data_IF_049329969901
#
_entry.id   IF_049329969901
#
_cell.length_a   1.000
_cell.length_b   1.000
_cell.length_c   1.000
_cell.angle_alpha   90.00
_cell.angle_beta   90.00
_cell.angle_gamma   90.00
#
_symmetry.space_group_name_H-M   'P 1'
#
loop_
_entity.id
_entity.type
_entity.pdbx_description
1 polymer ?
#
# COMPACT_ATOMS: atom_id res chain seq x y z
N UNK A 1 -19.11 -11.17 -16.93
CA UNK A 1 -19.68 -10.07 -16.09
C UNK A 1 -19.93 -8.84 -16.40
N UNK A 2 -20.85 -8.21 -15.59
CA UNK A 2 -21.70 -7.23 -15.93
C UNK A 2 -20.81 -5.74 -15.48
N UNK A 3 -20.30 -5.24 -16.17
CA UNK A 3 -19.03 -4.32 -15.70
C UNK A 3 -19.85 -2.78 -15.72
N UNK A 4 -19.69 -2.07 -14.11
CA UNK A 4 -20.30 -1.14 -13.97
C UNK A 4 -19.14 -0.31 -13.55
N UNK A 5 -18.75 1.18 -14.03
CA UNK A 5 -17.85 1.72 -13.45
C UNK A 5 -18.68 3.22 -13.23
N UNK A 6 -18.21 3.79 -11.72
CA UNK A 6 -18.88 4.56 -11.14
C UNK A 6 -20.76 4.77 -11.39
N UNK A 7 -21.40 3.65 -11.08
CA UNK A 7 -22.55 3.57 -11.06
C UNK A 7 -23.14 3.55 -12.46
N UNK A 8 -22.39 3.64 -13.76
CA UNK A 8 -22.11 3.49 -14.84
C UNK A 8 -22.63 2.40 -15.57
N UNK A 9 -23.22 1.65 -16.24
CA UNK A 9 -23.46 0.29 -17.15
C UNK A 9 -22.72 0.23 -18.59
N UNK A 10 -21.18 0.06 -18.07
CA UNK A 10 -20.61 0.22 -19.41
C UNK A 10 -20.60 -1.15 -20.88
N UNK A 11 -20.72 -2.48 -19.56
CA UNK A 11 -20.81 -3.77 -20.53
C UNK A 11 -22.20 -4.13 -19.66
N UNK A 12 -23.30 -5.05 -20.41
CA UNK A 12 -24.47 -6.14 -20.29
C UNK A 12 -23.32 -7.30 -19.53
N UNK A 13 -22.37 -7.35 -20.76
CA UNK A 13 -21.84 -9.05 -20.36
C UNK A 13 -20.61 -8.57 -21.00
N UNK A 14 -19.58 -8.30 -20.04
CA UNK A 14 -18.05 -8.40 -20.28
C UNK A 14 -17.27 -9.68 -19.73
N UNK A 15 -15.98 -9.58 -20.49
CA UNK A 15 -14.73 -10.88 -20.42
C UNK A 15 -13.85 -9.93 -19.83
N UNK A 16 -12.73 -10.40 -19.51
CA UNK A 16 -11.26 -10.00 -19.20
C UNK A 16 -11.02 -9.03 -20.24
N UNK A 17 -10.99 -9.14 -21.20
CA UNK A 17 -10.42 -8.40 -22.26
C UNK A 17 -11.20 -7.15 -22.12
N UNK A 18 -12.98 -6.63 -21.99
CA UNK A 18 -13.41 -5.48 -22.09
C UNK A 18 -13.05 -4.57 -20.47
N UNK A 19 -12.57 -5.58 -20.03
CA UNK A 19 -12.35 -5.29 -18.32
C UNK A 19 -11.14 -4.01 -18.59
N UNK A 20 -10.16 -4.82 -19.78
CA UNK A 20 -8.67 -4.11 -19.82
C UNK A 20 -8.94 -2.99 -20.87
N UNK A 21 -9.68 -3.04 -21.79
CA UNK A 21 -9.79 -1.81 -22.77
C UNK A 21 -10.52 -0.99 -21.43
N UNK A 22 -11.44 -0.62 -20.72
CA UNK A 22 -11.98 0.12 -19.47
C UNK A 22 -10.84 0.39 -18.32
N UNK A 23 -9.98 -0.14 -18.15
CA UNK A 23 -9.09 0.12 -17.78
C UNK A 23 -7.78 1.17 -17.93
N UNK A 24 -8.09 0.86 -19.66
CA UNK A 24 -6.73 1.87 -20.39
C UNK A 24 -7.46 3.01 -20.28
N UNK A 25 -8.66 3.21 -20.84
CA UNK A 25 -9.45 4.66 -21.09
C UNK A 25 -9.55 4.82 -19.64
N UNK A 26 -9.65 4.43 -18.49
CA UNK A 26 -9.66 5.34 -17.02
C UNK A 26 -7.73 5.75 -16.95
N UNK A 27 -7.03 5.61 -17.31
CA UNK A 27 -5.92 5.77 -17.46
C UNK A 27 -5.36 7.29 -18.19
N UNK A 28 -6.26 7.33 -18.72
CA UNK A 28 -6.32 8.37 -20.28
C UNK A 28 -7.12 9.72 -20.08
N UNK A 29 -8.13 9.31 -18.96
CA UNK A 29 -8.75 10.42 -18.61
C UNK A 29 -8.81 10.77 -17.30
N UNK A 30 -7.46 10.23 -16.64
CA UNK A 30 -6.75 10.68 -15.26
C UNK A 30 -7.73 9.78 -14.07
N UNK A 31 -8.52 8.59 -14.25
CA UNK A 31 -9.00 8.45 -13.49
C UNK A 31 -8.42 6.91 -13.06
N UNK A 32 -8.50 6.75 -11.48
CA UNK A 32 -7.66 5.89 -11.09
C UNK A 32 -8.89 4.83 -10.13
N UNK A 33 -8.55 3.48 -10.28
CA UNK A 33 -9.54 2.19 -9.49
C UNK A 33 -9.15 3.06 -8.24
N UNK A 34 -9.93 2.89 -7.49
CA UNK A 34 -10.10 3.19 -5.96
C UNK A 34 -10.69 1.85 -5.24
N UNK A 35 -11.59 1.50 -5.79
CA UNK A 35 -12.26 0.16 -4.98
C UNK A 35 -12.69 -0.79 -6.40
N UNK A 36 -12.67 -2.63 -6.20
CA UNK A 36 -13.14 -3.15 -7.16
C UNK A 36 -13.99 -3.85 -6.35
N UNK A 37 -15.55 -4.20 -6.56
CA UNK A 37 -16.65 -5.09 -6.04
C UNK A 37 -16.93 -6.31 -7.04
N UNK A 38 -17.47 -7.62 -6.31
CA UNK A 38 -17.60 -8.45 -7.30
C UNK A 38 -19.21 -9.02 -6.18
N UNK A 39 -20.56 -8.28 -6.32
CA UNK A 39 -21.11 -8.89 -5.74
C UNK A 39 -21.48 -8.34 -4.25
N UNK A 40 -21.04 -6.82 -4.56
CA UNK A 40 -21.04 -5.90 -3.02
C UNK A 40 -19.61 -6.49 -2.22
N UNK A 41 -19.10 -7.38 -2.77
CA UNK A 41 -18.03 -7.55 -1.92
C UNK A 41 -16.62 -7.25 -2.31
N UNK A 42 -15.87 -6.63 -2.21
CA UNK A 42 -14.86 -5.86 -1.95
C UNK A 42 -13.74 -7.15 -2.52
N UNK A 43 -12.87 -7.11 -3.65
CA UNK A 43 -12.08 -7.94 -4.19
C UNK A 43 -11.05 -7.16 -4.66
N UNK A 44 -9.85 -8.11 -5.01
CA UNK A 44 -8.51 -7.53 -5.91
C UNK A 44 -9.09 -7.74 -7.22
N UNK A 45 -8.61 -6.25 -7.82
CA UNK A 45 -8.37 -6.26 -9.25
C UNK A 45 -7.77 -7.02 -10.11
N UNK A 46 -6.38 -7.58 -9.72
CA UNK A 46 -5.30 -8.82 -10.08
C UNK A 46 -6.17 -9.42 -10.41
N UNK A 47 -6.84 -10.28 -9.21
CA UNK A 47 -7.77 -11.91 -9.67
C UNK A 47 -8.50 -11.75 -10.70
N UNK A 48 -9.08 -10.59 -11.16
CA UNK A 48 -10.31 -10.55 -11.99
C UNK A 48 -9.32 -10.80 -13.41
N UNK A 49 -7.93 -9.80 -13.90
CA UNK A 49 -7.29 -9.50 -14.69
C UNK A 49 -6.55 -10.69 -15.10
N UNK A 50 -5.73 -11.53 -14.15
CA UNK A 50 -5.62 -12.77 -13.97
C UNK A 50 -6.33 -14.39 -14.11
N UNK A 51 -7.88 -14.48 -13.65
CA UNK A 51 -8.83 -14.85 -13.81
C UNK A 51 -8.69 -15.99 -12.51
N UNK A 52 -8.17 -15.30 -11.47
CA UNK A 52 -8.05 -16.32 -9.97
C UNK A 52 -9.39 -16.05 -10.19
N UNK A 53 -10.09 -14.78 -9.68
CA UNK A 53 -11.56 -14.62 -9.66
C UNK A 53 -12.08 -14.21 -10.78
N UNK A 54 -13.21 -15.70 -11.17
CA UNK A 54 -14.09 -15.73 -12.32
C UNK A 54 -15.58 -15.25 -12.01
N UNK A 55 -16.34 -13.94 -12.15
CA UNK A 55 -17.53 -13.80 -11.48
C UNK A 55 -18.05 -14.49 -13.06
N UNK A 56 -19.53 -15.13 -12.30
CA UNK A 56 -20.71 -15.74 -13.15
C UNK A 56 -20.89 -14.79 -14.28
N UNK A 57 -21.38 -15.37 -15.49
CA UNK A 57 -22.01 -14.14 -16.55
C UNK A 57 -23.39 -13.78 -15.68
N UNK A 58 -23.01 -12.47 -15.89
CA UNK A 58 -24.31 -11.61 -15.75
C UNK A 58 -23.82 -10.93 -14.69
N UNK A 59 -22.94 -11.37 -13.40
CA UNK A 59 -22.61 -10.90 -12.26
C UNK A 59 -21.61 -9.18 -12.26
N UNK A 60 -22.44 -8.68 -11.42
CA UNK A 60 -22.21 -7.17 -11.27
C UNK A 60 -20.52 -7.30 -10.78
N UNK A 61 -20.04 -6.64 -11.58
CA UNK A 61 -18.27 -6.33 -11.14
C UNK A 61 -18.81 -4.70 -11.06
N UNK A 62 -18.69 -4.09 -9.93
CA UNK A 62 -18.33 -2.24 -10.07
C UNK A 62 -16.87 -2.03 -9.63
N UNK A 63 -16.29 -1.14 -10.13
CA UNK A 63 -15.10 -0.13 -10.07
C UNK A 63 -15.75 1.23 -10.18
N UNK A 64 -15.41 1.58 -8.50
CA UNK A 64 -15.49 2.93 -8.04
C UNK A 64 -13.66 3.95 -8.69
N UNK A 65 -13.86 4.98 -8.91
CA UNK A 65 -12.63 5.69 -9.46
C UNK A 65 -12.87 6.80 -8.59
N UNK A 66 -11.49 7.23 -8.65
CA UNK A 66 -10.99 8.34 -8.37
C UNK A 66 -10.11 9.37 -8.93
N UNK A 67 -9.84 10.64 -8.79
CA UNK A 67 -8.46 11.75 -9.18
C UNK A 67 -7.46 11.03 -8.42
N UNK A 68 -6.34 10.88 -9.15
CA UNK A 68 -5.17 11.37 -8.29
C UNK A 68 -5.24 11.77 -7.03
N UNK A 69 -5.50 12.93 -7.32
CA UNK A 69 -5.18 13.81 -5.69
C UNK A 69 -5.86 12.71 -4.82
N UNK A 70 -7.25 12.29 -5.00
CA UNK A 70 -8.03 11.50 -3.87
C UNK A 70 -7.17 10.53 -3.66
N UNK A 71 -6.87 9.83 -4.57
CA UNK A 71 -5.41 8.24 -4.25
C UNK A 71 -4.56 8.42 -3.49
N UNK A 72 -3.85 9.50 -3.89
CA UNK A 72 -2.87 9.96 -2.96
C UNK A 72 -3.29 10.02 -1.81
N UNK A 73 -4.42 11.28 -0.93
CA UNK A 73 -5.01 11.42 -0.18
C UNK A 73 -5.82 10.31 1.00
N UNK A 74 -6.38 9.15 -0.05
CA UNK A 74 -6.67 7.81 0.63
C UNK A 74 -5.55 6.89 1.02
N UNK A 75 -4.45 6.67 0.12
CA UNK A 75 -3.04 6.32 0.23
C UNK A 75 -2.30 6.71 1.65
N UNK A 76 -2.54 8.43 1.70
CA UNK A 76 -1.51 9.06 2.58
C UNK A 76 -2.67 8.59 4.25
N UNK A 77 -3.64 8.76 4.04
CA UNK A 77 -4.92 8.21 4.95
C UNK A 77 -4.23 7.27 5.49
N UNK A 78 -4.56 5.95 4.63
CA UNK A 78 -4.18 4.37 5.00
C UNK A 78 -2.59 4.51 5.58
N UNK A 79 -1.30 4.89 5.00
CA UNK A 79 -0.08 5.00 5.91
C UNK A 79 -0.46 5.55 7.00
N UNK A 80 -0.74 7.03 7.41
CA UNK A 80 -0.64 7.15 8.55
C UNK A 80 -1.72 6.81 9.71
N UNK A 81 -2.75 5.94 9.07
CA UNK A 81 -3.40 5.13 10.26
C UNK A 81 -2.19 3.74 10.60
N UNK A 82 -1.90 2.88 9.43
CA UNK A 82 -0.86 1.76 9.38
C UNK A 82 0.20 1.79 10.29
N UNK A 83 0.77 2.73 10.15
CA UNK A 83 2.21 3.08 10.59
C UNK A 83 2.50 2.97 11.82
N UNK A 84 1.97 4.13 13.15
CA UNK A 84 1.63 3.44 14.14
C UNK A 84 1.75 2.31 15.05
N UNK A 85 1.05 1.25 14.24
CA UNK A 85 0.16 -0.15 14.54
C UNK A 85 1.75 -1.06 14.04
N UNK A 86 1.83 -1.03 13.25
CA UNK A 86 3.33 -1.39 12.96
C UNK A 86 4.79 -1.24 13.46
N UNK A 87 4.88 -0.10 13.68
CA UNK A 87 5.73 0.57 15.01
C UNK A 87 6.04 -0.37 16.15
N UNK A 88 4.47 -0.39 16.58
CA UNK A 88 4.14 -0.54 17.99
C UNK A 88 4.25 -2.66 17.76
N UNK A 89 3.75 -3.03 16.71
CA UNK A 89 4.16 -4.21 17.08
C UNK A 89 5.55 -4.71 16.91
N UNK A 90 6.06 -4.06 16.27
CA UNK A 90 7.82 -4.62 15.68
C UNK A 90 8.39 -3.71 17.23
N UNK A 91 8.10 -2.83 17.60
CA UNK A 91 8.99 -2.69 19.06
C UNK A 91 8.64 -3.77 20.17
N UNK A 92 6.80 -4.67 19.98
CA UNK A 92 6.85 -5.71 20.96
C UNK A 92 7.26 -6.74 20.34
N UNK A 93 7.62 -6.80 19.60
CA UNK A 93 8.46 -8.21 18.22
C UNK A 93 10.26 -8.11 19.01
N UNK A 94 10.49 -6.84 18.59
CA UNK A 94 12.02 -6.47 19.35
C UNK A 94 12.22 -7.00 21.14
N UNK A 95 11.07 -6.92 21.62
CA UNK A 95 11.11 -6.85 23.51
C UNK A 95 11.02 -8.65 23.74
N UNK A 96 10.23 -9.15 22.72
CA UNK A 96 10.15 -10.83 22.85
C UNK A 96 11.30 -11.42 22.48
N UNK A 97 11.82 -10.97 21.31
CA UNK A 97 13.29 -11.35 21.10
C UNK A 97 14.72 -11.40 22.05
N UNK A 98 14.45 -10.04 22.66
CA UNK A 98 15.25 -9.75 23.58
C UNK A 98 15.15 -10.57 25.53
N UNK A 99 13.88 -10.78 25.38
CA UNK A 99 13.56 -11.60 26.48
C UNK A 99 13.54 -13.30 26.10
N UNK A 100 13.75 -13.17 25.28
CA UNK A 100 14.16 -14.80 24.44
C UNK A 100 12.57 -15.47 24.16
N UNK A 101 11.68 -14.41 23.85
CA UNK A 101 10.22 -15.00 23.95
C UNK A 101 9.94 -15.25 21.95
N UNK A 102 10.95 -16.06 21.50
CA UNK A 102 10.86 -16.40 19.91
C UNK A 102 10.03 -16.47 19.26
N UNK A 103 9.48 -17.95 19.46
CA UNK A 103 8.25 -17.85 18.90
C UNK A 103 6.71 -16.51 18.83
N UNK A 104 6.90 -16.27 19.74
CA UNK A 104 6.08 -14.96 20.05
C UNK A 104 6.17 -14.10 18.80
N UNK A 105 7.34 -13.74 19.03
CA UNK A 105 8.09 -12.44 18.43
C UNK A 105 8.14 -12.93 16.90
N UNK A 106 8.07 -14.38 16.60
CA UNK A 106 8.46 -14.57 15.32
C UNK A 106 7.04 -14.99 14.57
N UNK A 107 6.41 -14.83 15.09
CA UNK A 107 4.71 -15.07 14.81
C UNK A 107 4.52 -13.76 14.83
N UNK A 108 4.50 -12.57 15.87
CA UNK A 108 4.07 -11.73 15.20
C UNK A 108 4.83 -10.70 14.28
N UNK A 109 5.85 -11.05 14.14
CA UNK A 109 6.76 -10.15 12.82
C UNK A 109 6.05 -10.78 11.53
N UNK A 110 6.05 -12.17 11.49
CA UNK A 110 5.69 -12.69 9.96
C UNK A 110 3.62 -12.11 9.97
N UNK A 111 3.18 -11.85 10.91
CA UNK A 111 1.80 -11.07 10.69
C UNK A 111 2.07 -9.59 10.13
N UNK A 112 3.31 -8.94 10.08
CA UNK A 112 3.54 -7.34 9.76
C UNK A 112 4.64 -7.30 8.56
N UNK A 113 4.97 -8.41 8.29
CA UNK A 113 5.58 -8.56 6.43
C UNK A 113 4.72 -7.89 5.35
N UNK A 114 3.60 -8.56 5.79
CA UNK A 114 2.68 -7.78 4.44
C UNK A 114 2.37 -6.28 4.68
N UNK A 115 2.12 -5.79 5.47
CA UNK A 115 2.19 -4.45 5.49
C UNK A 115 3.48 -4.02 5.27
N UNK A 116 5.23 -4.26 5.67
CA UNK A 116 6.01 -3.89 5.34
C UNK A 116 5.93 -3.51 4.14
N UNK A 117 5.81 -4.62 3.21
CA UNK A 117 5.83 -4.85 1.76
C UNK A 117 4.80 -4.12 1.12
N UNK A 118 3.53 -3.42 1.26
CA UNK A 118 2.46 -2.79 1.45
C UNK A 118 3.41 -1.33 1.12
N UNK A 119 4.18 -1.01 2.23
CA UNK A 119 4.78 0.67 2.32
C UNK A 119 5.64 0.82 1.85
N UNK A 120 6.64 -0.15 1.63
CA UNK A 120 7.51 -0.24 0.60
C UNK A 120 7.20 0.21 -1.16
N UNK A 121 6.11 -0.60 -1.67
CA UNK A 121 5.00 -0.40 -2.78
C UNK A 121 4.85 0.64 -2.83
N UNK A 122 4.00 1.26 -1.80
CA UNK A 122 3.65 2.97 -1.91
C UNK A 122 5.04 3.77 -1.75
N UNK A 123 6.09 3.75 -1.07
CA UNK A 123 7.30 4.45 -1.59
C UNK A 123 7.62 4.33 -2.88
N UNK A 124 8.05 3.37 -3.56
CA UNK A 124 7.94 3.10 -4.78
C UNK A 124 7.83 3.27 -5.78
N UNK A 125 6.32 3.47 -5.47
CA UNK A 125 5.33 4.41 -6.76
C UNK A 125 5.56 5.86 -6.09
N UNK A 126 5.70 6.25 -5.33
CA UNK A 126 5.71 7.93 -4.84
C UNK A 126 6.94 8.38 -5.41
N UNK A 127 8.13 7.57 -5.30
CA UNK A 127 9.33 8.11 -5.47
C UNK A 127 9.18 7.81 -7.14
N UNK A 128 8.94 7.67 -8.12
CA UNK A 128 8.95 6.91 -9.47
C UNK A 128 7.83 8.55 -10.07
N UNK A 129 7.04 8.90 -8.85
CA UNK A 129 6.39 10.45 -9.35
C UNK A 129 6.92 11.39 -9.50
N UNK A 130 8.12 10.96 -8.53
CA UNK A 130 8.90 12.80 -8.15
C UNK A 130 10.12 12.99 -8.76
N UNK A 131 10.96 13.85 -8.61
CA UNK A 131 12.55 13.79 -8.57
C UNK A 131 13.29 12.71 -7.89
N UNK A 132 14.12 12.18 -8.62
CA UNK A 132 14.74 11.13 -8.06
C UNK A 132 16.00 11.43 -6.77
N UNK A 133 16.07 12.91 -6.54
CA UNK A 133 16.84 13.37 -5.75
C UNK A 133 15.73 13.88 -4.13
N UNK A 134 14.46 13.47 -4.74
CA UNK A 134 13.34 13.93 -3.04
C UNK A 134 13.39 13.25 -1.60
N UNK A 135 13.16 13.42 -0.92
CA UNK A 135 12.74 13.06 0.53
C UNK A 135 12.29 11.53 0.41
N UNK A 136 11.33 11.76 -0.53
CA UNK A 136 10.50 10.33 -0.58
C UNK A 136 11.38 9.12 -1.09
N UNK A 137 12.23 9.18 -2.52
CA UNK A 137 13.23 8.90 -3.17
C UNK A 137 14.31 8.34 -2.12
N UNK A 138 14.96 8.92 -1.17
CA UNK A 138 15.60 8.44 -0.25
C UNK A 138 15.23 7.82 0.61
N UNK A 139 13.63 8.04 1.79
CA UNK A 139 13.51 7.41 2.38
C UNK A 139 12.64 5.81 2.09
N UNK A 140 13.04 5.87 0.46
CA UNK A 140 12.31 4.71 -0.43
C UNK A 140 13.70 3.66 -0.04
N UNK A 141 15.00 4.07 -0.87
CA UNK A 141 16.03 3.97 -0.95
C UNK A 141 16.54 2.95 0.64
N UNK A 142 16.63 3.92 0.91
CA UNK A 142 17.03 3.67 3.27
C UNK A 142 16.03 2.19 3.13
N UNK A 143 15.11 2.39 3.11
CA UNK A 143 13.67 1.17 3.30
C UNK A 143 14.36 -0.05 2.84
N UNK A 144 14.35 0.09 1.27
CA UNK A 144 15.32 -0.83 0.81
C UNK A 144 15.81 -1.79 1.53
N UNK A 145 16.91 -0.83 1.86
CA UNK A 145 17.85 -1.44 2.41
C UNK A 145 17.93 -2.49 4.02
N UNK A 146 16.64 -2.22 4.41
CA UNK A 146 16.05 -2.61 5.65
C UNK A 146 16.14 -4.36 5.09
N UNK A 147 15.42 -4.47 3.45
CA UNK A 147 14.75 -5.77 3.55
C UNK A 147 16.05 -6.69 3.28
N UNK A 148 16.96 -6.74 2.97
CA UNK A 148 17.90 -7.67 2.86
C UNK A 148 18.72 -8.31 4.28
N UNK A 149 19.31 -7.08 4.86
CA UNK A 149 19.25 -7.61 6.23
C UNK A 149 18.80 -8.41 7.44
N UNK A 150 17.06 -8.43 7.24
CA UNK A 150 15.53 -8.56 7.47
C UNK A 150 15.94 -10.15 7.29
N UNK A 151 15.62 -10.36 5.99
CA UNK A 151 15.52 -11.44 5.34
C UNK A 151 17.17 -12.90 5.90
N UNK A 152 18.33 -11.80 5.62
CA UNK A 152 19.23 -12.48 5.70
C UNK A 152 19.61 -13.25 7.56
N UNK A 153 19.06 -12.32 8.23
CA UNK A 153 19.05 -12.78 9.85
C UNK A 153 17.63 -13.59 10.11
N UNK A 154 16.84 -13.62 9.43
CA UNK A 154 15.55 -14.32 9.16
C UNK A 154 15.95 -15.75 8.52
N UNK A 155 16.35 -15.99 7.80
CA UNK A 155 17.13 -17.16 7.19
C UNK A 155 18.11 -18.23 8.02
N UNK A 156 18.91 -17.67 8.90
CA UNK A 156 20.12 -17.68 9.78
C UNK A 156 19.34 -17.69 11.46
N UNK A 157 17.77 -17.59 11.21
CA UNK A 157 16.70 -17.68 12.77
C UNK A 157 17.82 -16.80 13.87
N UNK A 158 18.84 -15.61 13.35
CA UNK A 158 19.40 -14.62 14.18
C UNK A 158 18.27 -13.77 15.09
N UNK A 159 17.61 -13.93 16.09
CA UNK A 159 16.54 -13.09 16.64
C UNK A 159 17.31 -11.81 17.49
N UNK A 160 18.76 -11.69 17.53
CA UNK A 160 19.73 -11.03 17.83
C UNK A 160 19.22 -9.87 17.25
N UNK A 161 20.32 -10.40 15.84
CA UNK A 161 20.16 -9.77 14.62
C UNK A 161 19.19 -9.21 14.24
N UNK A 162 17.70 -9.78 14.02
CA UNK A 162 16.61 -9.16 13.78
C UNK A 162 16.10 -8.25 14.38
N UNK A 163 16.16 -8.20 15.59
CA UNK A 163 15.82 -7.62 17.02
C UNK A 163 16.92 -6.27 16.70
N UNK A 164 18.12 -6.22 16.70
CA UNK A 164 18.85 -4.93 16.00
C UNK A 164 18.81 -4.25 14.78
N UNK A 165 17.98 -4.96 14.19
CA UNK A 165 17.53 -4.35 12.42
C UNK A 165 16.41 -3.71 13.08
N UNK A 166 15.46 -4.16 13.50
CA UNK A 166 14.51 -3.94 13.59
C UNK A 166 14.28 -2.57 14.67
N UNK A 167 15.38 -2.31 15.77
CA UNK A 167 15.24 -1.65 16.40
C UNK A 167 16.22 -0.59 15.93
N UNK A 168 17.53 -0.51 15.11
CA UNK A 168 17.85 0.60 15.02
C UNK A 168 18.27 0.85 13.17
N UNK A 169 17.67 0.64 12.46
CA UNK A 169 17.58 0.80 11.29
C UNK A 169 15.70 0.57 10.92
N UNK A 170 15.16 -0.57 10.79
CA UNK A 170 13.53 -0.44 10.59
C UNK A 170 12.48 0.62 11.14
N UNK A 171 12.51 0.67 12.62
CA UNK A 171 11.95 1.67 13.37
C UNK A 171 12.20 3.01 13.14
N UNK A 172 13.12 3.37 12.65
CA UNK A 172 13.66 4.84 12.50
C UNK A 172 13.60 5.09 11.69
N UNK A 173 13.62 4.51 10.27
CA UNK A 173 13.06 4.67 8.73
C UNK A 173 11.62 4.87 8.85
N UNK A 174 10.85 3.95 10.05
CA UNK A 174 9.46 4.11 9.88
C UNK A 174 9.00 5.20 10.52
N UNK A 175 9.41 5.85 11.39
CA UNK A 175 9.65 7.52 11.83
C UNK A 175 9.68 8.09 11.21
N UNK A 176 10.74 8.14 10.03
CA UNK A 176 11.05 8.92 8.90
C UNK A 176 9.79 9.09 7.76
N UNK A 177 9.11 7.95 7.65
CA UNK A 177 8.61 7.47 6.65
C UNK A 177 7.32 8.45 7.24
N UNK A 178 6.95 8.16 8.53
CA UNK A 178 5.48 8.69 9.43
C UNK A 178 5.71 10.25 9.00
N UNK A 179 6.82 10.84 9.72
CA UNK A 179 7.16 12.24 9.41
C UNK A 179 7.07 13.15 8.27
N UNK A 180 7.40 12.32 6.80
CA UNK A 180 6.81 12.64 5.96
C UNK A 180 5.69 12.67 5.52
N UNK A 181 4.79 11.59 5.32
CA UNK A 181 3.16 11.51 5.53
C UNK A 181 2.67 12.69 6.43
N UNK A 182 3.01 12.58 7.33
CA UNK A 182 2.23 14.05 8.41
C UNK A 182 2.76 15.38 7.30
N UNK A 183 3.81 15.48 6.99
CA UNK A 183 4.48 17.17 6.50
C UNK A 183 3.46 16.89 4.52
N UNK A 184 3.48 15.92 4.11
CA UNK A 184 3.11 15.94 2.82
C UNK A 184 1.25 15.80 3.03
N UNK A 185 0.56 15.57 3.69
CA UNK A 185 -0.56 15.42 4.23
C UNK A 185 -1.66 16.99 4.56
N UNK A 186 -0.36 17.52 5.59
CA UNK A 186 -0.18 19.23 5.28
C UNK A 186 -0.49 19.52 4.43
N UNK A 187 0.65 19.61 3.33
CA UNK A 187 0.80 20.49 2.27
C UNK A 187 -0.54 20.43 1.11
N UNK A 188 -0.71 18.71 1.16
CA UNK A 188 -2.14 18.79 0.06
C UNK A 188 -3.28 19.57 0.86
N UNK A 189 -3.59 19.33 2.01
CA UNK A 189 -4.75 19.65 2.49
C UNK A 189 -4.43 21.62 2.47
N UNK A 190 -3.69 22.21 1.83
CA UNK A 190 -3.12 24.13 2.19
C UNK A 190 -3.25 24.03 0.57
N UNK A 191 -2.92 23.16 -0.10
CA UNK A 191 -3.35 23.37 -1.91
C UNK A 191 -4.33 23.27 -2.21
N UNK A 192 -5.50 22.12 -1.51
CA UNK A 192 -6.89 21.79 -1.95
C UNK A 192 -7.53 23.58 -1.31
N UNK A 193 -7.07 23.86 -0.20
CA UNK A 193 -7.84 25.41 0.49
C UNK A 193 -7.25 26.35 -0.75
N UNK A 194 -6.38 26.76 -1.55
CA UNK A 194 -5.75 27.59 -2.21
C UNK A 194 -6.33 27.15 -3.28
N UNK A 195 -7.05 26.12 -3.87
CA UNK A 195 -7.30 26.63 -5.49
C UNK A 195 -8.58 26.55 -5.15
N UNK A 196 -9.66 26.72 -3.85
CA UNK A 196 -10.05 26.91 -3.25
C UNK A 196 -10.86 28.45 -3.25
N UNK A 197 -9.57 29.08 -3.21
CA UNK A 197 -9.62 30.83 -2.75
C UNK A 197 -9.35 31.38 -4.04
N UNK A 198 -8.78 30.64 -5.31
CA UNK A 198 -8.52 31.59 -6.59
C UNK A 198 -9.96 31.01 -7.21
#
# INVERSE_FOLDING_TARGET
MRLIIDGQVHYAQAESEELRQELALLRTDERYVQSVSCEGLEVNLSDLLTGELRPSPGTPVEIVTCSLDQLLENTMDSVHEYLPRLYSAWKQTVDWWRTGEREAGAKRFAETVRGLQWNLSVLANLSALGPADSDVADINTVGQGVVRPLLAAWENEDFVQLADILEYEAMPWLERWFAFVVLFRRQMRLEQVKSTLN
#
